data_IF_592994488311
#
_entry.id   IF_592994488311
#
_cell.length_a   1.000
_cell.length_b   1.000
_cell.length_c   1.000
_cell.angle_alpha   90.00
_cell.angle_beta   90.00
_cell.angle_gamma   90.00
#
_symmetry.space_group_name_H-M   'P 1'
#
loop_
_entity.id
_entity.type
_entity.pdbx_description
1 polymer ?
#
# COMPACT_ATOMS: atom_id res chain seq x y z
N UNK A 1 30.77 -31.14 31.42
CA UNK A 1 29.53 -32.08 30.61
C UNK A 1 27.96 -31.30 30.46
N UNK A 2 27.95 -30.64 29.60
CA UNK A 2 26.69 -29.70 29.41
C UNK A 2 26.70 -30.23 27.59
N UNK A 3 26.07 -31.32 27.30
CA UNK A 3 25.44 -31.49 26.08
C UNK A 3 24.39 -30.42 25.58
N UNK A 4 25.06 -29.33 24.86
CA UNK A 4 24.10 -28.63 23.97
C UNK A 4 23.50 -29.73 22.67
N UNK A 5 22.49 -29.59 22.96
CA UNK A 5 21.78 -30.59 21.76
C UNK A 5 22.00 -30.56 20.59
N UNK A 6 22.32 -31.42 19.54
CA UNK A 6 22.39 -31.13 18.03
C UNK A 6 21.17 -30.44 17.25
N UNK A 7 21.05 -29.61 17.45
CA UNK A 7 19.76 -28.51 16.80
C UNK A 7 20.05 -27.99 15.16
N UNK A 8 21.55 -28.27 15.07
CA UNK A 8 22.05 -27.74 13.97
C UNK A 8 21.86 -28.47 12.76
N UNK A 9 21.63 -29.50 12.77
CA UNK A 9 21.86 -30.94 11.96
C UNK A 9 20.27 -31.18 11.29
N UNK A 10 18.93 -30.63 12.13
CA UNK A 10 17.55 -31.27 11.74
C UNK A 10 16.82 -30.40 11.05
N UNK A 11 17.87 -28.93 10.43
CA UNK A 11 17.12 -27.78 9.65
C UNK A 11 17.07 -28.32 7.98
N UNK A 12 15.99 -28.02 7.73
CA UNK A 12 15.88 -28.66 6.09
C UNK A 12 16.92 -28.55 5.32
N UNK A 13 16.83 -28.77 4.14
CA UNK A 13 17.61 -28.14 3.25
C UNK A 13 17.47 -26.40 2.69
N UNK A 14 15.98 -26.50 1.89
CA UNK A 14 16.01 -25.28 1.72
C UNK A 14 15.37 -23.83 2.46
N UNK A 15 15.50 -24.04 3.76
CA UNK A 15 15.69 -23.18 4.69
C UNK A 15 17.07 -22.65 4.75
N UNK A 16 18.62 -24.29 5.04
CA UNK A 16 19.60 -23.28 4.81
C UNK A 16 20.18 -22.69 3.99
N UNK A 17 19.64 -23.09 2.53
CA UNK A 17 19.80 -22.15 1.16
C UNK A 17 19.00 -20.87 1.26
N UNK A 18 17.87 -20.82 1.97
CA UNK A 18 17.04 -19.29 2.34
C UNK A 18 17.98 -18.40 3.43
N UNK A 19 18.62 -18.94 4.43
CA UNK A 19 19.44 -18.50 4.98
C UNK A 19 20.83 -18.01 4.82
N UNK A 20 21.45 -18.73 4.04
CA UNK A 20 22.90 -17.94 2.75
C UNK A 20 22.81 -17.15 2.03
N UNK A 21 21.31 -17.17 1.56
CA UNK A 21 20.80 -16.09 0.87
C UNK A 21 20.77 -14.43 1.65
N UNK A 22 19.87 -14.99 2.40
CA UNK A 22 19.80 -13.81 3.11
C UNK A 22 21.18 -13.21 3.59
N UNK A 23 22.54 -14.12 4.30
CA UNK A 23 23.48 -13.95 4.42
C UNK A 23 24.16 -12.95 3.25
N UNK A 24 24.21 -13.52 1.59
CA UNK A 24 24.98 -12.68 0.68
C UNK A 24 24.61 -11.55 0.77
N UNK A 25 23.14 -11.24 0.94
CA UNK A 25 22.64 -9.71 0.69
C UNK A 25 22.93 -8.61 1.66
N UNK A 26 23.77 -9.75 2.79
CA UNK A 26 24.23 -8.68 4.17
C UNK A 26 23.22 -8.74 5.38
N UNK A 27 22.03 -9.45 4.95
CA UNK A 27 21.62 -9.58 6.37
C UNK A 27 21.99 -10.74 7.27
N UNK A 28 22.53 -9.44 8.69
CA UNK A 28 23.45 -10.63 9.41
C UNK A 28 22.34 -11.20 10.88
N UNK A 29 21.38 -9.79 11.40
CA UNK A 29 20.01 -10.22 12.17
C UNK A 29 18.88 -10.47 11.12
N UNK A 30 18.50 -11.70 11.29
CA UNK A 30 16.70 -12.17 11.28
C UNK A 30 16.11 -13.01 12.77
N UNK A 31 14.74 -12.64 12.34
CA UNK A 31 14.09 -13.32 12.78
C UNK A 31 14.00 -14.69 12.50
N UNK A 32 14.08 -15.69 12.77
CA UNK A 32 13.40 -16.83 12.41
C UNK A 32 12.35 -17.52 11.63
N UNK A 33 11.27 -16.76 12.29
CA UNK A 33 10.11 -16.75 11.43
C UNK A 33 10.57 -16.13 9.79
N UNK A 34 11.35 -15.29 9.40
CA UNK A 34 10.93 -14.59 8.32
C UNK A 34 11.59 -15.48 7.25
N UNK A 35 12.60 -16.65 7.95
CA UNK A 35 12.91 -17.35 6.45
C UNK A 35 11.66 -18.68 6.10
N UNK A 36 10.98 -18.89 7.16
CA UNK A 36 9.82 -19.86 6.95
C UNK A 36 8.56 -19.03 6.28
N UNK A 37 8.25 -17.92 6.79
CA UNK A 37 7.86 -16.81 5.75
C UNK A 37 8.23 -16.73 4.00
N UNK A 38 9.53 -16.22 4.12
CA UNK A 38 10.00 -16.48 2.76
C UNK A 38 10.04 -18.09 1.68
N UNK A 39 9.71 -18.94 2.36
CA UNK A 39 9.89 -20.23 2.49
C UNK A 39 7.95 -20.77 1.54
N UNK A 40 7.39 -20.30 2.41
CA UNK A 40 5.78 -20.41 2.27
C UNK A 40 5.45 -19.49 0.73
N UNK A 41 6.48 -18.21 0.79
CA UNK A 41 6.08 -17.42 -0.49
C UNK A 41 6.36 -17.91 -1.38
N UNK A 42 8.07 -18.58 -1.60
CA UNK A 42 8.24 -19.31 -2.56
C UNK A 42 7.31 -20.19 -2.91
N UNK A 43 7.07 -21.00 -2.15
CA UNK A 43 6.02 -22.17 -2.55
C UNK A 43 4.73 -21.99 -3.50
N UNK A 44 4.10 -20.56 -2.45
CA UNK A 44 2.69 -20.21 -2.66
C UNK A 44 3.21 -20.25 -4.04
N UNK A 45 4.22 -18.78 -4.60
CA UNK A 45 4.10 -18.27 -5.66
C UNK A 45 4.42 -19.28 -6.90
N UNK A 46 5.49 -20.48 -6.44
CA UNK A 46 5.90 -21.02 -7.65
C UNK A 46 4.53 -22.31 -8.17
N UNK A 47 3.78 -22.51 -6.73
CA UNK A 47 2.27 -23.27 -7.20
C UNK A 47 1.21 -22.03 -8.71
N UNK A 48 0.97 -20.92 -7.89
CA UNK A 48 0.37 -20.06 -8.63
C UNK A 48 0.56 -19.77 -9.70
N UNK A 49 2.17 -20.02 -10.37
CA UNK A 49 2.64 -19.72 -11.51
C UNK A 49 2.69 -21.16 -12.64
N UNK A 50 3.07 -22.06 -11.64
CA UNK A 50 2.66 -23.42 -12.14
C UNK A 50 0.94 -23.67 -12.79
N UNK A 51 0.13 -23.38 -11.92
CA UNK A 51 -1.38 -23.58 -12.53
C UNK A 51 -1.36 -22.14 -13.44
N UNK A 52 -1.13 -21.33 -13.58
CA UNK A 52 -1.09 -20.18 -15.04
C UNK A 52 -0.46 -21.13 -15.68
N UNK A 53 0.96 -21.29 -15.99
CA UNK A 53 1.37 -22.24 -17.01
C UNK A 53 0.60 -23.67 -17.45
N UNK A 54 0.01 -24.31 -16.74
CA UNK A 54 -1.31 -25.19 -16.90
C UNK A 54 -2.39 -24.94 -17.99
N UNK A 55 -2.84 -23.82 -17.62
CA UNK A 55 -3.88 -23.59 -17.94
C UNK A 55 -3.41 -22.58 -19.61
N UNK A 56 -2.19 -22.43 -19.53
CA UNK A 56 -1.81 -21.52 -20.91
C UNK A 56 -1.48 -23.23 -21.83
N UNK A 57 -0.53 -24.08 -21.29
CA UNK A 57 -0.32 -25.47 -22.12
C UNK A 57 -1.93 -26.19 -22.70
N UNK A 58 -2.92 -26.48 -21.45
CA UNK A 58 -4.11 -26.67 -22.13
C UNK A 58 -4.91 -25.99 -23.33
N UNK A 59 -4.86 -24.29 -23.11
CA UNK A 59 -4.96 -23.17 -24.30
C UNK A 59 -4.27 -23.90 -25.67
N UNK A 60 -3.22 -23.90 -25.33
CA UNK A 60 -2.28 -24.65 -26.66
C UNK A 60 -2.52 -26.09 -27.04
N UNK A 61 -3.49 -26.91 -26.26
CA UNK A 61 -3.83 -28.38 -26.60
C UNK A 61 -2.37 -29.44 -26.43
N UNK A 62 -1.33 -28.51 -25.62
CA UNK A 62 -0.51 -29.45 -25.24
C UNK A 62 -0.44 -29.76 -24.29
N UNK A 63 -0.04 -31.63 -24.10
CA UNK A 63 -0.14 -32.20 -22.39
C UNK A 63 0.65 -32.10 -21.47
N UNK A 64 1.96 -31.32 -22.06
CA UNK A 64 2.94 -31.10 -21.17
C UNK A 64 3.01 -29.76 -21.13
N UNK A 65 4.20 -29.16 -20.02
CA UNK A 65 3.87 -27.76 -19.57
C UNK A 65 5.40 -27.22 -20.44
N UNK A 66 5.37 -26.38 -21.49
CA UNK A 66 6.84 -25.62 -21.43
C UNK A 66 7.80 -24.54 -21.02
N UNK A 67 8.42 -24.40 -21.65
CA UNK A 67 9.09 -23.15 -20.53
C UNK A 67 8.84 -21.93 -21.16
N UNK A 68 7.79 -21.99 -22.40
CA UNK A 68 7.37 -20.61 -23.16
C UNK A 68 6.25 -20.28 -22.49
N UNK A 69 5.50 -21.77 -21.81
CA UNK A 69 4.10 -21.74 -21.23
C UNK A 69 4.60 -20.48 -19.41
N UNK A 70 5.71 -21.48 -18.70
CA UNK A 70 5.88 -20.45 -17.60
C UNK A 70 6.53 -19.28 -17.49
N UNK A 71 7.28 -18.71 -18.84
CA UNK A 71 7.59 -17.60 -18.96
C UNK A 71 6.72 -16.66 -19.18
N UNK A 72 5.83 -17.14 -20.26
CA UNK A 72 4.06 -15.92 -20.35
C UNK A 72 3.45 -15.92 -18.52
N UNK A 73 3.57 -17.41 -17.81
CA UNK A 73 2.70 -17.16 -16.83
C UNK A 73 3.29 -15.97 -16.06
N UNK A 74 4.64 -16.04 -15.90
CA UNK A 74 5.40 -15.08 -14.83
C UNK A 74 4.89 -13.57 -15.75
N UNK A 75 4.92 -13.59 -17.03
CA UNK A 75 5.06 -12.12 -17.15
C UNK A 75 3.28 -11.64 -17.14
N UNK A 76 2.42 -12.54 -17.11
CA UNK A 76 1.46 -12.03 -16.81
C UNK A 76 1.15 -11.36 -15.33
N UNK A 77 2.16 -12.01 -14.03
CA UNK A 77 2.16 -11.83 -13.22
C UNK A 77 2.89 -10.44 -12.41
N UNK A 78 3.61 -10.57 -13.21
CA UNK A 78 4.93 -9.27 -12.65
C UNK A 78 4.27 -7.69 -13.35
N UNK A 79 3.70 -7.85 -13.89
CA UNK A 79 2.53 -6.59 -14.68
C UNK A 79 1.61 -6.30 -13.18
N UNK A 80 1.25 -6.88 -12.09
CA UNK A 80 0.67 -6.23 -11.27
C UNK A 80 0.87 -6.85 -9.77
N UNK A 81 1.71 -7.76 -9.94
CA UNK A 81 2.10 -8.46 -8.26
C UNK A 81 3.57 -7.82 -8.42
N UNK A 82 4.49 -6.83 -8.88
CA UNK A 82 5.88 -6.21 -8.39
C UNK A 82 5.48 -5.51 -9.17
N UNK A 83 5.81 -3.87 -8.21
CA UNK A 83 6.28 -2.87 -8.74
C UNK A 83 7.86 -2.69 -8.99
N UNK A 84 7.80 -2.65 -10.76
CA UNK A 84 9.02 -1.64 -11.06
C UNK A 84 9.06 -0.59 -11.04
N UNK A 85 10.33 0.00 -10.43
CA UNK A 85 10.11 1.65 -10.22
C UNK A 85 10.18 2.19 -11.72
N UNK A 86 8.88 3.56 -11.81
CA UNK A 86 8.44 3.84 -12.90
C UNK A 86 9.70 4.54 -13.54
N UNK A 87 9.37 4.58 -15.17
CA UNK A 87 10.71 5.27 -15.63
C UNK A 87 11.21 6.30 -15.87
N UNK A 88 12.15 6.59 -15.73
CA UNK A 88 13.04 8.01 -15.57
C UNK A 88 12.41 9.19 -16.22
N UNK A 89 11.86 8.76 -17.15
CA UNK A 89 11.94 9.58 -18.51
C UNK A 89 10.31 11.03 -18.02
N UNK A 90 9.16 9.14 -17.91
CA UNK A 90 8.01 9.52 -16.71
C UNK A 90 7.80 10.64 -16.00
N UNK A 91 9.16 9.98 -14.86
CA UNK A 91 8.97 11.18 -13.69
C UNK A 91 9.75 12.22 -14.16
N UNK A 92 10.41 12.34 -15.09
CA UNK A 92 11.00 13.91 -15.60
C UNK A 92 9.57 14.58 -15.94
N UNK A 93 9.29 14.24 -17.31
CA UNK A 93 7.57 14.54 -17.90
C UNK A 93 6.67 15.37 -16.97
N UNK A 94 6.82 14.31 -15.50
CA UNK A 94 5.92 14.36 -14.45
C UNK A 94 6.13 15.55 -13.89
N UNK A 95 7.60 15.74 -13.35
CA UNK A 95 8.19 17.30 -12.93
C UNK A 95 8.05 17.74 -13.71
N UNK A 96 8.24 18.01 -14.73
CA UNK A 96 8.26 19.44 -15.76
C UNK A 96 6.83 19.82 -15.75
N UNK A 97 5.56 18.86 -15.77
CA UNK A 97 4.38 19.46 -15.33
C UNK A 97 4.16 20.38 -14.39
N UNK A 98 4.70 19.58 -13.39
CA UNK A 98 4.03 20.00 -11.81
C UNK A 98 5.05 21.44 -11.63
N UNK A 99 6.23 21.33 -12.01
CA UNK A 99 7.52 22.15 -12.09
C UNK A 99 7.07 23.73 -12.62
N UNK A 100 6.08 23.48 -13.58
CA UNK A 100 5.77 24.85 -14.84
C UNK A 100 4.81 25.62 -13.31
N UNK A 101 4.06 25.20 -12.34
CA UNK A 101 3.71 26.23 -11.62
C UNK A 101 4.91 26.95 -10.65
N UNK A 102 5.32 28.49 -10.76
CA UNK A 102 5.54 28.61 -9.49
C UNK A 102 6.08 28.96 -8.58
N UNK A 103 6.33 28.80 -7.35
CA UNK A 103 6.18 28.76 -5.87
C UNK A 103 5.31 30.20 -5.39
N UNK A 104 3.96 29.68 -4.38
CA UNK A 104 3.57 30.82 -3.87
C UNK A 104 4.62 31.83 -3.58
N UNK A 105 4.07 32.91 -3.15
CA UNK A 105 4.55 33.98 -2.53
C UNK A 105 4.53 34.00 -0.95
N UNK A 106 5.92 34.07 -0.33
CA UNK A 106 6.27 34.04 0.89
C UNK A 106 5.63 35.12 1.46
N UNK A 107 5.06 35.12 2.06
CA UNK A 107 4.36 35.95 3.73
C UNK A 107 5.67 36.22 4.75
N UNK A 108 5.54 37.68 5.05
CA UNK A 108 6.89 38.05 5.94
C UNK A 108 6.13 37.66 7.70
N UNK A 109 5.09 36.57 7.06
CA UNK A 109 5.08 35.94 8.89
C UNK A 109 6.04 35.27 9.20
N UNK A 110 6.63 34.62 10.96
CA UNK A 110 7.14 33.78 10.84
C UNK A 110 6.56 32.57 11.32
N UNK A 111 6.97 31.63 11.05
CA UNK A 111 6.26 30.38 11.21
C UNK A 111 5.27 29.68 10.47
N UNK A 112 4.73 28.53 10.47
CA UNK A 112 3.92 27.12 9.71
C UNK A 112 2.98 27.45 9.62
N UNK A 113 2.68 27.91 7.67
CA UNK A 113 1.44 28.39 7.88
C UNK A 113 0.82 26.83 7.26
N UNK A 114 -0.34 26.92 8.85
CA UNK A 114 -1.55 26.02 8.30
C UNK A 114 -2.16 25.75 6.86
N UNK A 115 -2.65 25.02 6.24
CA UNK A 115 -4.17 25.08 5.34
C UNK A 115 -5.26 25.90 5.86
N UNK A 116 -6.34 26.58 5.12
CA UNK A 116 -6.90 27.36 6.16
C UNK A 116 -8.41 26.24 6.65
N UNK A 117 -8.99 26.65 7.77
CA UNK A 117 -9.80 25.87 8.68
C UNK A 117 -10.66 24.90 8.01
N UNK A 118 -10.78 24.92 6.92
CA UNK A 118 -12.03 24.03 5.73
C UNK A 118 -11.07 22.89 5.52
N UNK A 119 -9.70 23.11 4.99
CA UNK A 119 -8.33 21.76 4.64
C UNK A 119 -7.34 21.79 6.07
N UNK A 120 -8.11 21.92 7.13
CA UNK A 120 -7.27 21.63 8.30
C UNK A 120 -8.07 20.19 9.54
N UNK A 121 -7.98 19.55 9.75
CA UNK A 121 -8.35 18.38 10.13
C UNK A 121 -8.36 18.33 11.94
N UNK A 122 -8.88 19.91 12.04
CA UNK A 122 -8.91 20.59 13.09
C UNK A 122 -10.12 20.04 13.61
N UNK A 123 -11.24 20.31 12.70
CA UNK A 123 -12.94 19.86 13.35
C UNK A 123 -13.07 18.36 13.98
N UNK A 124 -13.87 18.42 14.70
CA UNK A 124 -14.35 17.38 14.98
C UNK A 124 -15.51 16.80 14.07
N UNK A 125 -14.75 15.52 13.86
CA UNK A 125 -15.43 14.67 12.32
C UNK A 125 -16.43 13.35 12.93
N UNK A 126 -16.60 13.71 13.79
CA UNK A 126 -17.93 12.60 14.94
C UNK A 126 -19.03 12.86 15.91
N UNK A 127 -19.86 12.52 15.43
CA UNK A 127 -21.08 12.76 16.32
C UNK A 127 -21.30 12.01 17.39
N UNK A 128 -20.64 11.75 18.65
CA UNK A 128 -21.20 10.91 19.80
C UNK A 128 -22.53 10.92 19.97
N UNK A 129 -23.25 11.73 19.82
CA UNK A 129 -24.89 11.97 20.28
C UNK A 129 -25.32 12.20 18.36
N UNK A 130 -26.24 10.98 18.39
CA UNK A 130 -27.15 11.09 17.08
C UNK A 130 -27.49 12.92 17.16
N UNK A 131 -27.51 13.90 16.02
CA UNK A 131 -28.38 14.54 16.36
C UNK A 131 -29.45 14.65 16.01
N UNK A 132 -30.74 14.85 17.10
CA UNK A 132 -31.99 14.85 17.42
C UNK A 132 -32.48 15.55 15.87
N UNK A 133 -33.23 15.37 14.82
CA UNK A 133 -33.60 16.17 13.98
C UNK A 133 -34.61 16.88 14.28
N UNK A 134 -34.03 18.71 14.96
CA UNK A 134 -35.19 19.49 15.07
C UNK A 134 -36.04 19.33 14.45
N UNK A 135 -37.53 18.96 14.16
CA UNK A 135 -38.61 19.24 13.81
C UNK A 135 -39.18 20.24 12.99
N UNK A 136 -38.76 21.21 11.65
CA UNK A 136 -38.82 22.48 11.67
C UNK A 136 -40.62 22.62 12.05
N UNK A 137 -40.91 22.81 13.36
CA UNK A 137 -42.09 23.31 13.91
C UNK A 137 -42.46 24.30 14.30
N UNK A 138 -42.88 25.45 13.63
CA UNK A 138 -43.29 26.60 14.03
C UNK A 138 -43.44 26.99 15.73
N UNK A 139 -42.89 28.76 15.73
CA UNK A 139 -43.44 29.81 16.06
C UNK A 139 -42.77 31.29 16.38
N UNK A 140 -43.16 32.13 16.22
CA UNK A 140 -44.24 32.50 16.07
C UNK A 140 -44.15 34.14 15.98
N UNK A 141 -44.19 35.08 14.70
CA UNK A 141 -44.18 36.77 15.20
C UNK A 141 -44.60 37.42 16.55
N UNK A 142 -44.08 38.33 16.86
CA UNK A 142 -44.81 39.17 17.05
C UNK A 142 -44.45 40.39 16.86
N UNK A 143 -45.52 40.93 15.67
CA UNK A 143 -45.69 42.64 15.57
C UNK A 143 -46.18 43.21 16.87
N UNK A 144 -45.50 44.31 17.35
CA UNK A 144 -46.50 45.43 17.59
C UNK A 144 -45.84 47.04 17.88
N UNK A 145 -46.37 47.94 17.26
CA UNK A 145 -45.95 49.11 17.04
C UNK A 145 -45.61 50.10 18.42
N UNK A 146 -44.43 51.14 18.39
CA UNK A 146 -44.80 52.72 18.85
C UNK A 146 -44.46 53.78 17.36
N UNK A 147 -45.46 54.67 17.16
CA UNK A 147 -44.84 55.55 15.75
C UNK A 147 -44.56 57.10 16.75
N UNK A 148 -44.02 57.94 16.18
CA UNK A 148 -43.84 59.49 16.86
C UNK A 148 -43.38 60.38 15.29
N UNK A 149 -43.69 61.39 14.89
CA UNK A 149 -43.05 62.38 14.20
C UNK A 149 -43.23 61.79 12.51
N UNK A 150 -44.16 62.30 11.70
CA UNK A 150 -44.53 63.86 11.46
C UNK A 150 -45.90 63.23 10.69
#
# INVERSE_FOLDING_TARGET
MEDTPNKLEETPRDYKIMALLLQSHGVTDCDPSVINQLLEFSHRYTVDVLQDALVYAEHAKKSEIDIEDVRLAIQGRVNYSFTSPPEKEFLLELAEERNRYPLPLIPEKYGVRLPPEKYTLTGVNFHIVPEQRKSKGSDQQPATQAGAGD
#
